data_IF_170321932825
#
_entry.id   IF_170321932825
#
_cell.length_a   1.000
_cell.length_b   1.000
_cell.length_c   1.000
_cell.angle_alpha   90.00
_cell.angle_beta   90.00
_cell.angle_gamma   90.00
#
_symmetry.space_group_name_H-M   'P 1'
#
loop_
_entity.id
_entity.type
_entity.pdbx_description
1 polymer ?
#
# COMPACT_ATOMS: atom_id res chain seq x y z
N UNK A 1 -6.48 -18.19 22.39
CA UNK A 1 -6.63 -16.46 22.53
C UNK A 1 -8.09 -16.35 22.21
N UNK A 2 -9.22 -16.02 23.07
CA UNK A 2 -10.95 -15.67 22.83
C UNK A 2 -11.04 -14.65 22.32
N UNK A 3 -12.06 -14.73 21.13
CA UNK A 3 -13.07 -13.66 20.73
C UNK A 3 -13.97 -13.02 20.98
N UNK A 4 -13.80 -12.04 21.66
CA UNK A 4 -15.08 -10.86 22.43
C UNK A 4 -16.13 -10.80 21.79
N UNK A 5 -17.38 -10.73 22.36
CA UNK A 5 -18.69 -10.59 21.75
C UNK A 5 -18.60 -9.24 20.47
N UNK A 6 -17.95 -8.23 20.55
CA UNK A 6 -18.29 -7.22 19.84
C UNK A 6 -16.78 -7.65 18.54
N UNK A 7 -16.24 -8.23 18.92
CA UNK A 7 -15.27 -8.94 17.78
C UNK A 7 -16.00 -9.74 16.55
N UNK A 8 -16.90 -10.95 17.96
CA UNK A 8 -17.59 -11.74 16.88
C UNK A 8 -18.91 -11.20 15.82
N UNK A 9 -19.28 -10.24 16.72
CA UNK A 9 -20.43 -9.29 15.68
C UNK A 9 -20.19 -8.97 14.62
N UNK A 10 -18.58 -8.21 14.60
CA UNK A 10 -18.03 -7.08 13.37
C UNK A 10 -17.66 -8.56 12.17
N UNK A 11 -16.78 -9.65 13.12
CA UNK A 11 -16.79 -10.73 11.76
C UNK A 11 -17.79 -11.43 11.37
N UNK A 12 -19.53 -11.54 12.03
CA UNK A 12 -20.37 -11.23 11.41
C UNK A 12 -21.11 -11.14 10.12
N UNK A 13 -21.03 -9.54 10.60
CA UNK A 13 -20.67 -8.24 9.28
C UNK A 13 -19.79 -9.02 8.21
N UNK A 14 -18.82 -8.87 8.39
CA UNK A 14 -18.04 -9.21 7.12
C UNK A 14 -18.24 -10.74 6.39
N UNK A 15 -18.16 -11.83 7.02
CA UNK A 15 -19.09 -13.13 6.97
C UNK A 15 -20.42 -13.37 6.11
N UNK A 16 -21.25 -12.45 6.41
CA UNK A 16 -22.59 -12.54 6.06
C UNK A 16 -22.65 -11.37 4.56
N UNK A 17 -21.48 -10.44 4.91
CA UNK A 17 -21.41 -9.73 3.60
C UNK A 17 -20.32 -10.99 2.49
N UNK A 18 -19.95 -11.61 2.70
CA UNK A 18 -18.77 -11.93 2.01
C UNK A 18 -19.27 -13.50 1.27
N UNK A 19 -20.63 -13.75 2.22
CA UNK A 19 -21.37 -14.93 1.71
C UNK A 19 -22.41 -14.56 0.39
N UNK A 20 -23.04 -13.05 0.37
CA UNK A 20 -23.84 -12.04 -1.00
C UNK A 20 -22.80 -12.46 -2.19
N UNK A 21 -21.61 -12.54 -1.47
CA UNK A 21 -20.87 -12.28 -3.26
C UNK A 21 -19.29 -13.23 -3.06
N UNK A 22 -19.37 -14.32 -2.90
CA UNK A 22 -18.16 -15.12 -2.28
C UNK A 22 -17.14 -15.03 -3.71
N UNK A 23 -16.79 -13.55 -3.96
CA UNK A 23 -15.99 -13.57 -5.18
C UNK A 23 -14.59 -13.26 -4.58
N UNK A 24 -13.48 -13.61 -5.10
CA UNK A 24 -11.81 -13.05 -4.70
C UNK A 24 -11.89 -11.89 -5.77
N UNK A 25 -11.64 -11.06 -5.18
CA UNK A 25 -11.34 -9.91 -6.17
C UNK A 25 -10.18 -8.74 -5.77
N UNK A 26 -8.92 -8.97 -6.72
CA UNK A 26 -7.84 -8.05 -7.23
C UNK A 26 -7.53 -8.02 -8.50
N UNK A 27 -6.50 -6.74 -8.68
CA UNK A 27 -6.92 -6.00 -10.15
C UNK A 27 -6.85 -7.05 -11.44
N UNK A 28 -6.40 -8.01 -11.62
CA UNK A 28 -7.06 -8.92 -12.87
C UNK A 28 -7.36 -10.50 -12.87
N UNK A 29 -7.91 -10.31 -11.23
CA UNK A 29 -8.44 -11.69 -10.68
C UNK A 29 -9.42 -11.19 -10.44
N UNK A 30 -11.25 -11.48 -11.00
CA UNK A 30 -12.19 -11.92 -10.32
C UNK A 30 -12.79 -12.79 -10.56
N UNK A 31 -13.01 -14.16 -9.62
CA UNK A 31 -13.38 -15.93 -9.23
C UNK A 31 -13.99 -15.56 -8.49
N UNK A 32 -14.73 -16.81 -8.13
CA UNK A 32 -14.94 -17.69 -6.70
C UNK A 32 -13.92 -17.90 -6.48
N UNK A 33 -14.48 -17.96 -4.87
CA UNK A 33 -13.08 -18.51 -3.86
C UNK A 33 -12.54 -19.96 -3.94
N UNK A 34 -13.88 -20.71 -3.98
CA UNK A 34 -13.20 -21.86 -4.15
C UNK A 34 -12.13 -22.30 -5.55
N UNK A 35 -12.71 -21.18 -6.44
CA UNK A 35 -11.81 -21.39 -7.83
C UNK A 35 -10.48 -21.02 -7.36
N UNK A 36 -10.05 -20.20 -6.92
CA UNK A 36 -8.96 -19.53 -6.55
C UNK A 36 -8.44 -20.37 -5.36
N UNK A 37 -8.61 -20.80 -4.12
CA UNK A 37 -7.93 -21.61 -4.10
C UNK A 37 -8.15 -23.00 -4.41
N UNK A 38 -8.79 -23.33 -5.41
CA UNK A 38 -7.98 -24.35 -6.17
C UNK A 38 -6.95 -24.21 -7.32
N UNK A 39 -7.47 -23.04 -7.37
CA UNK A 39 -5.60 -22.67 -8.21
C UNK A 39 -4.49 -22.35 -7.46
N UNK A 40 -4.52 -21.87 -6.10
CA UNK A 40 -3.80 -21.87 -4.82
C UNK A 40 -3.34 -23.57 -4.83
N UNK A 41 -3.53 -23.97 -4.60
CA UNK A 41 -3.40 -25.77 -4.32
C UNK A 41 -2.82 -26.26 -5.73
N UNK A 42 -3.50 -25.75 -6.78
CA UNK A 42 -2.66 -26.46 -7.97
C UNK A 42 -1.04 -25.99 -8.32
N UNK A 43 -0.60 -24.70 -7.84
CA UNK A 43 0.20 -23.99 -7.58
C UNK A 43 1.22 -24.38 -6.44
N UNK A 44 0.51 -25.38 -5.45
CA UNK A 44 1.30 -25.08 -4.14
C UNK A 44 2.66 -26.10 -4.50
N UNK A 45 2.53 -27.17 -5.10
CA UNK A 45 3.28 -28.16 -5.84
C UNK A 45 4.88 -27.76 -6.14
N UNK A 46 4.40 -26.30 -7.39
CA UNK A 46 5.99 -26.27 -7.96
C UNK A 46 6.56 -25.59 -7.38
N UNK A 47 5.60 -24.20 -6.27
CA UNK A 47 6.15 -22.94 -5.29
C UNK A 47 7.38 -24.17 -4.06
N UNK A 48 6.48 -24.79 -3.32
CA UNK A 48 6.87 -26.19 -2.76
C UNK A 48 8.08 -26.58 -3.27
N UNK A 49 8.45 -27.03 -4.40
CA UNK A 49 10.08 -27.72 -5.15
C UNK A 49 10.41 -26.78 -5.00
N UNK A 50 10.74 -25.62 -5.85
CA UNK A 50 11.41 -24.29 -5.92
C UNK A 50 11.92 -24.47 -4.41
N UNK A 51 11.10 -23.81 -3.32
CA UNK A 51 11.52 -23.72 -1.97
C UNK A 51 12.46 -25.30 -1.25
N UNK A 52 11.75 -26.07 -1.78
CA UNK A 52 12.72 -27.16 -1.31
C UNK A 52 14.45 -27.23 -2.65
N UNK A 53 14.32 -26.83 -3.31
CA UNK A 53 15.49 -26.82 -4.32
C UNK A 53 16.56 -26.15 -3.79
N UNK A 54 16.09 -25.14 -3.58
CA UNK A 54 16.52 -23.86 -2.32
C UNK A 54 17.14 -24.27 -1.66
N UNK A 55 16.58 -24.79 -0.03
CA UNK A 55 17.04 -25.30 0.80
C UNK A 55 17.73 -26.24 0.82
N UNK A 56 17.68 -27.10 -0.25
CA UNK A 56 18.40 -28.43 -0.45
C UNK A 56 19.71 -27.97 -0.90
N UNK A 57 20.26 -26.78 -1.68
CA UNK A 57 21.33 -26.05 -2.14
C UNK A 57 21.16 -26.91 -3.86
N UNK A 58 20.36 -26.99 -4.04
CA UNK A 58 20.00 -27.34 -5.61
C UNK A 58 19.65 -26.12 -6.50
N UNK A 59 19.49 -25.22 -5.88
CA UNK A 59 19.09 -24.15 -6.35
C UNK A 59 20.08 -23.03 -6.01
N UNK A 60 20.60 -22.04 -6.73
CA UNK A 60 21.34 -20.89 -5.79
C UNK A 60 20.70 -19.73 -5.69
N UNK A 61 21.28 -19.47 -4.65
CA UNK A 61 19.94 -17.79 -4.29
C UNK A 61 19.65 -17.20 -5.51
N UNK A 62 20.91 -16.53 -6.25
CA UNK A 62 20.18 -15.94 -7.68
C UNK A 62 19.58 -16.81 -8.41
N UNK A 63 19.45 -17.59 -8.56
CA UNK A 63 18.31 -18.72 -9.62
C UNK A 63 16.93 -18.78 -8.84
N UNK A 64 17.06 -18.84 -6.93
CA UNK A 64 15.94 -19.05 -6.09
C UNK A 64 14.67 -17.40 -6.61
N UNK A 65 15.19 -16.48 -6.25
CA UNK A 65 15.39 -15.16 -7.10
C UNK A 65 14.70 -15.24 -8.65
N UNK A 66 15.36 -15.48 -8.98
CA UNK A 66 14.71 -15.06 -10.59
C UNK A 66 13.06 -16.21 -10.46
N UNK A 67 13.61 -17.52 -10.28
CA UNK A 67 11.84 -18.30 -10.23
C UNK A 67 11.30 -18.29 -9.50
N UNK A 68 10.95 -17.44 -8.16
CA UNK A 68 10.55 -16.64 -7.06
C UNK A 68 9.33 -15.71 -8.15
N UNK A 69 10.19 -14.70 -8.80
CA UNK A 69 9.79 -13.37 -9.56
C UNK A 69 8.77 -14.16 -10.64
N UNK A 70 9.29 -15.18 -11.51
CA UNK A 70 8.31 -15.82 -12.57
C UNK A 70 7.19 -16.51 -12.34
N UNK A 71 7.14 -17.08 -10.48
CA UNK A 71 6.18 -17.63 -10.58
C UNK A 71 5.16 -17.01 -10.01
N UNK A 72 5.54 -16.04 -9.21
CA UNK A 72 4.97 -14.86 -8.46
C UNK A 72 3.99 -13.93 -9.57
N UNK A 73 4.38 -13.79 -11.00
CA UNK A 73 3.85 -13.72 -12.00
C UNK A 73 2.78 -14.72 -12.67
N UNK A 74 3.20 -15.50 -12.51
CA UNK A 74 2.14 -16.80 -13.14
C UNK A 74 1.12 -16.78 -12.23
N UNK A 75 1.16 -17.43 -11.03
CA UNK A 75 0.48 -18.00 -9.95
C UNK A 75 -0.05 -16.44 -8.71
N UNK A 76 -0.29 -15.55 -9.20
CA UNK A 76 -0.83 -14.84 -8.12
C UNK A 76 -1.24 -14.31 -7.53
N UNK A 77 -1.59 -15.16 -6.40
CA UNK A 77 -2.90 -15.54 -5.59
C UNK A 77 -2.53 -15.38 -4.43
N UNK A 78 -1.43 -15.15 -4.20
CA UNK A 78 -0.84 -14.42 -2.60
C UNK A 78 -0.79 -12.87 -2.85
N UNK A 79 -0.65 -12.38 -3.64
CA UNK A 79 0.25 -10.82 -3.73
C UNK A 79 1.43 -10.71 -4.09
N UNK A 80 2.84 -11.67 -3.46
CA UNK A 80 3.82 -11.70 -3.40
C UNK A 80 4.69 -10.93 -4.86
N UNK A 81 4.26 -10.79 -5.82
CA UNK A 81 4.84 -10.23 -6.71
C UNK A 81 4.66 -8.22 -6.22
N UNK A 82 4.25 -8.21 -4.79
CA UNK A 82 4.26 -6.63 -4.81
C UNK A 82 5.71 -6.32 -4.18
N UNK A 83 5.88 -4.63 -4.17
CA UNK A 83 6.66 -4.39 -2.92
C UNK A 83 6.58 -5.00 -1.62
N UNK A 84 5.96 -5.70 -1.03
CA UNK A 84 6.23 -6.01 0.48
C UNK A 84 6.44 -7.65 -0.05
N UNK A 85 6.72 -8.64 -1.21
CA UNK A 85 6.96 -9.53 -1.25
C UNK A 85 8.49 -9.58 -2.18
N UNK A 86 8.34 -9.97 -3.44
CA UNK A 86 9.19 -9.99 -4.37
C UNK A 86 10.41 -8.93 -4.83
N UNK A 87 9.99 -7.88 -4.22
CA UNK A 87 11.00 -6.63 -4.42
C UNK A 87 11.35 -6.73 -2.83
N UNK A 88 11.25 -7.34 -1.76
CA UNK A 88 12.11 -7.47 -0.72
C UNK A 88 13.11 -8.37 -0.84
N UNK A 89 12.29 -9.80 -1.31
CA UNK A 89 13.46 -10.79 -1.98
C UNK A 89 14.46 -10.08 -2.74
N UNK A 90 14.35 -9.39 -3.96
CA UNK A 90 15.07 -8.71 -5.07
C UNK A 90 16.18 -7.78 -4.09
N UNK A 91 15.90 -6.80 -3.63
CA UNK A 91 16.75 -6.07 -2.38
C UNK A 91 17.38 -6.47 -1.27
N UNK A 92 16.81 -7.75 -1.00
CA UNK A 92 17.76 -9.13 -0.20
C UNK A 92 18.88 -9.68 -1.17
N UNK A 93 18.89 -10.39 -2.23
CA UNK A 93 19.82 -11.10 -2.96
C UNK A 93 21.07 -9.91 -3.63
N UNK A 94 20.09 -8.78 -4.06
CA UNK A 94 20.96 -7.80 -5.10
C UNK A 94 21.47 -6.94 -4.24
N UNK A 95 21.62 -6.79 -2.96
CA UNK A 95 22.32 -5.35 -2.01
C UNK A 95 22.72 -6.03 -0.94
N UNK A 96 22.50 -6.96 -0.25
CA UNK A 96 23.48 -7.27 0.83
C UNK A 96 24.70 -8.00 0.19
N UNK A 97 25.49 -7.44 0.68
CA UNK A 97 26.99 -8.16 0.33
C UNK A 97 27.68 -9.08 1.57
N UNK A 98 26.96 -9.40 2.33
CA UNK A 98 26.92 -10.58 3.33
C UNK A 98 27.35 -11.51 2.75
N UNK A 99 28.76 -12.74 3.12
CA UNK A 99 29.10 -13.97 3.07
C UNK A 99 27.73 -14.38 3.32
N UNK A 100 27.31 -14.70 5.00
CA UNK A 100 26.24 -15.26 4.95
C UNK A 100 24.88 -15.10 4.95
N UNK A 101 24.65 -14.47 4.01
CA UNK A 101 22.97 -13.70 3.39
C UNK A 101 22.42 -14.93 3.04
N UNK A 102 23.45 -16.01 2.11
CA UNK A 102 22.29 -17.41 1.68
C UNK A 102 21.60 -18.57 2.84
N UNK A 103 22.68 -18.54 4.05
CA UNK A 103 22.38 -18.93 5.08
C UNK A 103 21.31 -18.93 5.74
N UNK A 104 21.26 -17.71 6.02
CA UNK A 104 20.35 -16.47 6.70
C UNK A 104 18.96 -16.96 6.07
N UNK A 105 18.56 -16.36 4.84
CA UNK A 105 18.01 -16.35 4.09
C UNK A 105 16.79 -18.28 4.36
N UNK A 106 17.88 -18.83 3.99
CA UNK A 106 17.58 -20.72 4.07
C UNK A 106 17.06 -21.13 5.60
N UNK A 107 17.97 -20.21 6.57
CA UNK A 107 17.55 -20.81 7.90
C UNK A 107 15.78 -20.15 7.97
N UNK A 108 16.13 -18.71 7.77
CA UNK A 108 14.05 -17.76 7.82
C UNK A 108 13.22 -18.74 7.27
N UNK A 109 13.43 -19.01 5.76
CA UNK A 109 12.39 -19.92 4.76
C UNK A 109 11.97 -21.44 5.51
N UNK A 110 12.78 -21.94 6.33
CA UNK A 110 12.83 -23.46 6.05
C UNK A 110 11.52 -23.35 7.33
N UNK A 111 10.68 -24.51 6.77
CA UNK A 111 9.51 -24.29 7.83
C UNK A 111 9.82 -24.81 9.56
N UNK A 112 9.25 -23.44 10.01
CA UNK A 112 9.41 -23.85 11.80
C UNK A 112 8.68 -25.01 12.12
N UNK A 113 8.97 -25.55 13.04
CA UNK A 113 8.45 -26.99 14.21
C UNK A 113 6.94 -26.21 14.82
N UNK A 114 7.09 -24.84 15.77
CA UNK A 114 6.45 -24.15 16.34
C UNK A 114 5.88 -22.98 15.73
N UNK A 115 4.83 -22.29 16.40
CA UNK A 115 4.63 -20.86 16.34
C UNK A 115 5.86 -19.71 17.23
N UNK A 116 6.70 -20.76 18.30
CA UNK A 116 8.04 -19.91 18.81
C UNK A 116 8.89 -20.05 17.89
N UNK A 117 9.00 -20.88 17.15
CA UNK A 117 10.36 -20.97 16.13
C UNK A 117 9.90 -20.03 14.90
N UNK A 118 8.78 -19.84 14.67
CA UNK A 118 8.36 -19.25 13.93
C UNK A 118 8.45 -17.52 14.10
N UNK A 119 8.18 -16.91 15.16
CA UNK A 119 8.28 -15.78 15.84
C UNK A 119 10.05 -15.70 16.11
N UNK A 120 10.61 -16.66 16.31
CA UNK A 120 12.36 -16.31 16.76
C UNK A 120 12.85 -16.08 15.01
N UNK A 121 12.44 -16.96 13.91
CA UNK A 121 13.24 -17.05 13.14
C UNK A 121 12.70 -15.21 12.02
N UNK A 122 11.29 -14.87 12.49
CA UNK A 122 11.08 -13.55 12.18
C UNK A 122 12.22 -12.55 12.78
N UNK A 123 12.26 -12.53 13.84
CA UNK A 123 12.99 -11.71 14.63
C UNK A 123 14.76 -11.64 14.23
N UNK A 124 14.94 -13.02 14.40
CA UNK A 124 16.84 -13.71 14.05
C UNK A 124 16.25 -12.36 12.62
N UNK A 125 15.60 -12.55 11.39
CA UNK A 125 15.95 -12.01 9.97
C UNK A 125 15.89 -10.57 10.51
N UNK A 126 15.03 -9.89 11.17
CA UNK A 126 14.38 -8.32 11.65
C UNK A 126 16.21 -8.04 12.43
N UNK A 127 16.46 -8.66 13.08
CA UNK A 127 17.96 -8.03 13.90
C UNK A 127 18.81 -8.11 12.99
N UNK A 128 19.21 -9.31 12.18
CA UNK A 128 20.08 -9.15 11.01
C UNK A 128 19.98 -8.43 10.46
N UNK A 129 18.95 -7.95 9.53
CA UNK A 129 18.64 -6.92 8.51
C UNK A 129 18.84 -5.48 9.32
N UNK A 130 18.58 -5.42 10.43
CA UNK A 130 18.49 -4.63 11.39
C UNK A 130 20.44 -4.03 11.47
N UNK A 131 20.84 -4.79 11.77
CA UNK A 131 22.63 -4.88 11.69
C UNK A 131 23.16 -4.66 10.43
N UNK A 132 22.74 -5.31 9.62
CA UNK A 132 23.35 -4.51 8.24
C UNK A 132 23.26 -3.32 8.15
N UNK A 133 21.70 -2.84 8.26
CA UNK A 133 21.74 -0.86 7.64
C UNK A 133 22.68 -0.06 8.33
N UNK A 134 22.90 -0.51 10.12
CA UNK A 134 23.60 0.12 10.48
C UNK A 134 25.49 0.06 10.21
N UNK A 135 25.81 -1.38 9.34
CA UNK A 135 27.25 -1.16 8.87
C UNK A 135 27.00 -0.61 7.42
N UNK A 136 25.90 -0.46 6.41
CA UNK A 136 26.22 -0.21 5.33
C UNK A 136 26.29 1.46 5.35
N UNK A 137 26.91 2.05 3.97
CA UNK A 137 27.12 3.43 3.59
C UNK A 137 25.57 3.63 3.12
N UNK A 138 25.09 2.90 2.79
CA UNK A 138 23.21 2.83 2.10
C UNK A 138 22.35 1.84 2.53
N UNK A 139 22.48 2.93 4.26
CA UNK A 139 21.05 1.60 4.64
C UNK A 139 19.41 1.62 4.16
N UNK A 140 19.13 2.01 3.16
CA UNK A 140 18.38 2.45 2.46
C UNK A 140 17.61 1.31 1.07
N UNK A 141 19.56 0.88 1.13
CA UNK A 141 19.66 -0.39 -0.21
C UNK A 141 19.07 -1.88 0.67
N UNK A 142 19.33 -1.77 2.06
CA UNK A 142 18.50 -3.17 2.71
C UNK A 142 17.03 -3.48 3.06
N UNK A 143 16.74 -4.44 2.43
CA UNK A 143 14.93 -4.24 2.71
C UNK A 143 14.16 -4.39 3.93
N UNK A 144 13.13 -3.33 3.86
CA UNK A 144 12.54 -2.63 5.12
C UNK A 144 11.20 -3.16 4.87
N UNK A 145 10.77 -3.93 6.49
CA UNK A 145 9.90 -4.05 7.15
C UNK A 145 8.71 -4.74 6.49
N UNK A 146 8.83 -6.12 5.84
CA UNK A 146 7.62 -7.02 5.95
C UNK A 146 7.81 -8.39 5.85
N UNK A 147 9.36 -8.57 6.70
CA UNK A 147 9.32 -10.00 7.21
C UNK A 147 8.41 -10.97 8.01
N UNK A 148 7.61 -10.51 8.29
CA UNK A 148 6.38 -11.63 8.57
C UNK A 148 5.65 -11.78 7.66
N UNK A 149 5.57 -10.92 6.59
CA UNK A 149 4.72 -11.65 5.22
C UNK A 149 5.63 -12.12 4.04
N UNK A 150 6.86 -11.75 4.46
CA UNK A 150 7.94 -12.29 3.23
C UNK A 150 7.92 -13.99 3.36
N UNK A 151 7.91 -14.30 5.32
CA UNK A 151 8.67 -15.18 5.68
C UNK A 151 7.31 -16.33 5.43
N UNK A 152 6.34 -16.11 6.19
CA UNK A 152 4.56 -16.21 6.17
C UNK A 152 4.34 -17.14 4.86
N UNK A 153 4.73 -16.31 3.97
CA UNK A 153 4.20 -16.46 2.32
C UNK A 153 4.98 -17.69 2.10
N UNK A 154 6.50 -18.04 2.56
CA UNK A 154 6.93 -19.54 2.19
C UNK A 154 6.22 -20.69 3.16
N UNK A 155 5.96 -19.64 4.20
CA UNK A 155 5.79 -21.14 5.50
C UNK A 155 4.67 -21.99 5.33
N UNK A 156 3.31 -20.88 4.48
CA UNK A 156 2.43 -21.14 4.32
C UNK A 156 1.62 -22.20 2.89
N UNK A 157 3.06 -21.97 1.53
CA UNK A 157 3.54 -22.69 0.62
C UNK A 157 3.89 -24.14 1.07
N UNK A 158 4.52 -24.56 1.77
CA UNK A 158 5.18 -25.55 2.74
C UNK A 158 4.16 -26.31 3.58
N UNK A 159 3.60 -25.51 4.36
CA UNK A 159 2.19 -26.14 4.92
C UNK A 159 1.15 -25.14 5.02
N UNK A 160 0.24 -24.69 4.67
CA UNK A 160 -1.03 -24.05 4.63
C UNK A 160 -1.97 -24.22 5.46
N UNK A 161 -1.87 -25.55 6.28
CA UNK A 161 -2.96 -25.74 7.45
C UNK A 161 -2.33 -24.99 9.01
N UNK A 162 -0.76 -24.83 9.36
CA UNK A 162 -0.77 -24.10 10.04
C UNK A 162 -0.31 -22.31 10.54
N UNK A 163 0.76 -22.41 8.82
CA UNK A 163 1.41 -21.08 9.03
C UNK A 163 0.44 -20.11 7.82
N UNK A 164 -0.44 -18.72 8.92
CA UNK A 164 -1.09 -18.40 7.94
C UNK A 164 0.12 -16.83 7.55
N UNK A 165 -0.79 -16.42 6.50
CA UNK A 165 0.31 -15.56 5.92
C UNK A 165 0.17 -14.35 6.19
N UNK A 166 1.00 -13.28 6.98
CA UNK A 166 0.62 -11.91 7.36
C UNK A 166 0.42 -11.13 6.68
N UNK A 167 -1.00 -10.97 6.10
CA UNK A 167 -1.20 -10.04 5.10
C UNK A 167 -1.74 -8.36 5.92
N UNK A 168 -1.04 -7.38 5.40
CA UNK A 168 -1.48 -6.17 6.21
C UNK A 168 -2.75 -5.75 6.19
N UNK A 169 -3.86 -5.98 4.78
CA UNK A 169 -5.01 -5.82 4.63
C UNK A 169 -5.76 -6.66 5.75
N UNK A 170 -5.53 -7.82 5.82
CA UNK A 170 -5.98 -8.75 7.65
C UNK A 170 -5.53 -7.63 8.57
N UNK A 171 -4.31 -7.64 8.98
CA UNK A 171 -3.70 -6.66 10.02
C UNK A 171 -5.06 -5.72 10.36
N UNK A 172 -4.67 -5.07 9.37
CA UNK A 172 -5.44 -3.52 8.99
C UNK A 172 -7.12 -3.72 9.97
N UNK A 173 -8.04 -4.84 9.03
CA UNK A 173 -9.03 -5.12 9.39
C UNK A 173 -9.11 -6.04 10.75
N UNK A 174 -8.31 -6.82 11.32
CA UNK A 174 -7.78 -7.34 12.84
C UNK A 174 -8.11 -5.92 14.36
N UNK A 175 -6.95 -4.44 13.62
CA UNK A 175 -6.83 -3.45 14.51
C UNK A 175 -8.21 -2.79 14.19
N UNK A 176 -8.92 -2.66 12.91
CA UNK A 176 -10.33 -1.54 12.90
C UNK A 176 -11.56 -2.71 14.04
N UNK A 177 -11.15 -3.13 14.14
CA UNK A 177 -12.35 -4.44 15.36
C UNK A 177 -11.96 -4.52 16.37
N UNK A 178 -10.69 -4.09 16.89
CA UNK A 178 -9.98 -3.84 18.04
C UNK A 178 -8.85 -4.67 18.71
N UNK A 179 -8.35 -5.12 17.64
CA UNK A 179 -7.24 -6.30 18.42
C UNK A 179 -6.15 -5.08 18.41
N UNK A 180 -4.91 -5.43 19.13
CA UNK A 180 -3.72 -4.50 19.17
C UNK A 180 -2.27 -4.96 18.91
N UNK A 181 -1.83 -4.44 18.04
CA UNK A 181 -0.76 -4.78 17.54
C UNK A 181 0.68 -4.04 18.01
N UNK A 182 0.27 -3.02 18.43
CA UNK A 182 0.95 -1.90 18.57
C UNK A 182 1.59 -2.17 20.18
N UNK A 183 1.29 -2.82 21.02
CA UNK A 183 1.33 -3.08 22.44
C UNK A 183 2.51 -4.50 21.99
N UNK A 184 2.95 -5.28 20.69
CA UNK A 184 3.50 -6.53 20.63
C UNK A 184 4.82 -5.60 20.23
N UNK A 185 5.95 -6.50 21.05
CA UNK A 185 7.34 -5.94 21.56
C UNK A 185 8.15 -6.19 20.12
N UNK A 186 8.21 -7.13 19.73
CA UNK A 186 8.74 -7.47 18.10
C UNK A 186 8.00 -7.70 17.16
N UNK A 187 8.28 -7.75 16.06
CA UNK A 187 7.56 -8.66 14.94
C UNK A 187 6.99 -10.02 14.85
N UNK A 188 8.18 -10.92 15.17
CA UNK A 188 7.58 -12.11 15.54
C UNK A 188 6.57 -12.38 16.49
N UNK A 189 6.44 -12.06 17.58
CA UNK A 189 5.07 -11.54 18.79
C UNK A 189 4.50 -11.03 18.02
N UNK A 190 4.02 -9.81 16.57
CA UNK A 190 3.54 -9.67 15.95
C UNK A 190 2.84 -10.47 15.22
N UNK A 191 3.62 -11.35 14.68
CA UNK A 191 3.01 -12.69 14.07
C UNK A 191 2.60 -13.69 14.75
N UNK A 192 2.89 -14.11 15.89
CA UNK A 192 2.48 -14.83 16.46
C UNK A 192 1.48 -14.77 17.17
N UNK A 193 1.14 -13.04 17.17
CA UNK A 193 -0.80 -12.83 17.93
C UNK A 193 -1.51 -12.94 16.76
N UNK A 194 -0.87 -12.52 15.48
CA UNK A 194 -1.87 -12.17 14.19
C UNK A 194 -1.79 -14.16 14.01
N UNK A 195 -1.51 -14.81 14.40
CA UNK A 195 -1.64 -16.10 13.68
C UNK A 195 -2.69 -16.75 14.99
N UNK A 196 -2.68 -16.25 16.59
CA UNK A 196 -3.41 -17.19 17.34
C UNK A 196 -5.12 -16.34 16.87
N UNK A 197 -5.25 -15.06 16.40
CA UNK A 197 -5.83 -14.41 16.31
C UNK A 197 -6.90 -14.82 14.99
N UNK A 198 -6.10 -15.48 13.89
CA UNK A 198 -6.45 -16.34 12.56
C UNK A 198 -7.33 -17.43 13.12
N UNK A 199 -6.35 -18.24 14.24
CA UNK A 199 -7.04 -19.53 14.40
C UNK A 199 -7.85 -19.47 15.32
N UNK A 200 -8.24 -18.33 16.17
CA UNK A 200 -9.40 -18.31 16.96
C UNK A 200 -10.80 -17.86 16.24
N UNK A 201 -10.66 -16.85 15.05
CA UNK A 201 -11.33 -16.73 14.46
C UNK A 201 -12.04 -17.93 13.31
N UNK A 202 -10.81 -18.83 12.74
CA UNK A 202 -11.39 -20.00 12.35
C UNK A 202 -11.89 -20.96 13.25
N UNK A 203 -11.63 -21.13 14.77
CA UNK A 203 -12.52 -21.99 15.38
C UNK A 203 -13.95 -21.77 15.69
N UNK A 204 -14.30 -20.41 15.53
CA UNK A 204 -15.30 -19.40 15.71
C UNK A 204 -16.14 -19.69 14.42
N UNK A 205 -15.46 -19.58 13.23
CA UNK A 205 -16.40 -20.23 12.12
C UNK A 205 -16.86 -21.88 12.10
N UNK A 206 -15.87 -22.87 12.41
CA UNK A 206 -16.01 -23.84 12.73
C UNK A 206 -17.35 -24.39 13.82
N UNK A 207 -16.87 -23.78 15.19
CA UNK A 207 -17.86 -24.13 15.93
C UNK A 207 -19.40 -23.27 16.05
N UNK A 208 -19.26 -21.91 15.87
CA UNK A 208 -20.56 -21.46 16.03
C UNK A 208 -21.49 -21.00 14.64
N UNK A 209 -20.56 -21.24 13.81
CA UNK A 209 -21.31 -21.28 12.45
C UNK A 209 -21.30 -22.18 11.62
N UNK A 210 -20.18 -23.54 11.86
CA UNK A 210 -20.51 -24.89 11.42
C UNK A 210 -19.91 -24.53 9.81
N UNK A 211 -18.97 -23.75 9.92
CA UNK A 211 -18.14 -23.82 8.15
C UNK A 211 -17.62 -24.51 8.62
N UNK A 212 -17.20 -25.54 7.45
CA UNK A 212 -16.23 -26.81 7.08
C UNK A 212 -15.26 -26.60 5.53
N UNK A 213 -14.84 -25.70 5.38
CA UNK A 213 -13.76 -25.28 4.03
C UNK A 213 -12.50 -26.52 3.87
N UNK A 214 -12.39 -26.64 3.01
CA UNK A 214 -11.04 -27.58 3.05
C UNK A 214 -10.28 -26.38 3.10
N UNK A 215 -9.92 -25.36 3.42
CA UNK A 215 -8.82 -24.63 3.50
C UNK A 215 -9.69 -23.49 4.65
N UNK A 216 -9.63 -24.17 5.91
CA UNK A 216 -10.05 -22.55 6.67
C UNK A 216 -9.23 -21.79 7.38
N UNK A 217 -8.27 -21.81 7.18
CA UNK A 217 -6.97 -20.09 6.66
C UNK A 217 -7.89 -19.15 5.57
N UNK A 218 -7.04 -19.95 4.49
CA UNK A 218 -7.67 -19.37 3.65
C UNK A 218 -9.60 -18.64 3.68
N UNK A 219 -10.14 -19.87 3.74
CA UNK A 219 -11.56 -18.82 4.09
C UNK A 219 -11.33 -17.59 4.94
N UNK A 220 -10.61 -17.79 6.65
CA UNK A 220 -10.46 -16.38 6.75
C UNK A 220 -10.13 -15.20 6.76
N UNK A 221 -9.42 -15.88 5.57
CA UNK A 221 -8.31 -14.55 4.76
C UNK A 221 -9.32 -14.34 3.67
N UNK A 222 -9.72 -14.77 3.14
CA UNK A 222 -11.25 -14.28 2.18
C UNK A 222 -12.03 -13.57 2.85
N UNK A 223 -13.10 -14.03 3.93
CA UNK A 223 -13.70 -13.06 4.76
C UNK A 223 -13.11 -11.86 5.42
N UNK A 224 -11.76 -11.57 5.98
CA UNK A 224 -10.80 -10.54 5.84
C UNK A 224 -10.35 -9.73 4.93
N UNK A 225 -10.26 -10.38 3.86
CA UNK A 225 -10.20 -9.35 2.67
C UNK A 225 -11.53 -8.70 1.99
N UNK A 226 -12.51 -9.24 2.57
CA UNK A 226 -14.12 -8.96 2.14
C UNK A 226 -14.12 -7.74 2.69
N UNK A 227 -14.07 -7.99 4.07
CA UNK A 227 -14.30 -7.04 5.10
C UNK A 227 -12.93 -5.57 4.94
N UNK A 228 -12.00 -6.00 4.49
CA UNK A 228 -11.17 -4.06 3.99
C UNK A 228 -11.68 -3.88 2.84
N UNK A 229 -11.89 -4.58 1.50
CA UNK A 229 -13.05 -4.14 0.67
C UNK A 229 -13.73 -3.06 0.87
N UNK A 230 -14.92 -4.12 1.76
CA UNK A 230 -15.94 -3.04 2.30
C UNK A 230 -15.89 -1.69 2.73
N UNK A 231 -14.81 -2.07 4.03
CA UNK A 231 -14.93 -0.54 4.81
C UNK A 231 -14.24 0.48 3.57
N UNK A 232 -13.38 0.21 2.65
CA UNK A 232 -12.78 0.88 1.92
C UNK A 232 -13.86 1.54 0.53
N UNK A 233 -14.64 0.98 0.36
CA UNK A 233 -15.98 1.02 -0.74
C UNK A 233 -16.45 1.77 0.04
N UNK A 234 -17.16 1.62 1.45
CA UNK A 234 -18.14 2.29 2.18
C UNK A 234 -17.85 4.15 2.36
N UNK A 235 -16.41 3.94 1.78
CA UNK A 235 -16.07 5.47 1.98
C UNK A 235 -16.26 6.35 0.11
N UNK A 236 -16.25 5.29 -0.65
CA UNK A 236 -16.73 5.93 -2.14
C UNK A 236 -18.16 6.31 -2.77
N UNK A 237 -18.73 5.29 -1.95
CA UNK A 237 -20.93 5.92 -1.81
C UNK A 237 -21.39 6.78 -0.78
N UNK A 238 -21.21 7.57 -0.60
CA UNK A 238 -21.39 8.71 -0.50
C UNK A 238 -22.23 10.27 -2.01
N UNK A 239 -22.18 10.28 -2.91
CA UNK A 239 -22.81 11.02 -3.47
C UNK A 239 -23.72 10.43 -4.78
N UNK A 240 -24.92 10.24 -4.08
CA UNK A 240 -26.32 11.20 -4.94
C UNK A 240 -27.34 10.78 -4.33
N UNK A 241 -28.25 11.63 -3.54
CA UNK A 241 -29.69 11.96 -4.43
C UNK A 241 -29.77 13.42 -3.50
N UNK A 242 -30.04 14.95 -4.34
CA UNK A 242 -30.42 15.94 -3.37
C UNK A 242 -31.76 15.79 -3.50
N UNK A 243 -32.51 16.31 -2.23
CA UNK A 243 -33.39 17.30 -1.55
C UNK A 243 -33.68 18.28 -0.70
N UNK A 244 -33.26 19.26 -0.65
CA UNK A 244 -33.60 20.47 0.18
C UNK A 244 -33.89 20.26 1.25
N UNK A 245 -33.42 21.45 2.25
CA UNK A 245 -33.42 22.60 3.25
C UNK A 245 -33.54 22.28 4.73
N UNK A 246 -33.20 23.04 5.86
CA UNK A 246 -31.65 23.02 6.43
C UNK A 246 -31.60 22.91 8.22
N UNK A 247 -30.85 22.21 8.06
CA UNK A 247 -30.46 22.10 9.87
C UNK A 247 -29.06 22.77 9.60
N UNK A 248 -28.85 24.08 10.61
CA UNK A 248 -28.15 24.19 11.63
C UNK A 248 -28.36 23.86 12.33
N UNK A 249 -26.97 22.97 12.80
CA UNK A 249 -26.27 22.41 14.25
C UNK A 249 -24.85 22.31 14.13
N UNK A 250 -24.65 23.83 14.92
CA UNK A 250 -23.72 24.27 15.42
C UNK A 250 -22.92 22.55 16.39
N UNK A 251 -22.00 21.96 15.32
CA UNK A 251 -21.34 20.97 16.22
C UNK A 251 -20.48 21.61 16.52
N UNK A 252 -20.11 22.37 17.69
CA UNK A 252 -19.02 21.74 18.36
C UNK A 252 -18.46 20.37 18.17
N UNK A 253 -17.12 20.25 17.92
CA UNK A 253 -16.81 18.42 17.53
C UNK A 253 -15.58 18.69 18.84
N UNK A 254 -15.66 17.95 20.40
CA UNK A 254 -14.31 17.21 20.69
C UNK A 254 -14.08 15.96 20.39
N UNK A 255 -13.01 15.16 20.55
CA UNK A 255 -12.50 14.74 18.86
C UNK A 255 -12.48 12.84 19.44
N UNK A 256 -12.66 12.29 18.19
CA UNK A 256 -12.23 11.05 18.15
C UNK A 256 -11.30 11.72 16.95
N UNK A 257 -10.04 10.63 17.12
CA UNK A 257 -8.65 11.20 16.26
C UNK A 257 -8.43 11.03 14.91
N UNK A 258 -9.18 12.07 14.16
CA UNK A 258 -8.65 11.89 12.64
C UNK A 258 -7.38 12.42 13.02
N UNK A 259 -6.40 11.69 12.21
CA UNK A 259 -4.87 12.16 12.20
C UNK A 259 -5.01 13.35 11.02
N UNK A 260 -5.46 13.40 10.30
CA UNK A 260 -5.90 14.46 9.38
C UNK A 260 -5.93 16.17 9.92
N UNK A 261 -5.05 16.73 9.42
CA UNK A 261 -4.81 18.47 10.32
C UNK A 261 -5.84 19.06 9.72
N UNK A 262 -6.75 19.87 10.32
CA UNK A 262 -7.95 20.25 9.86
C UNK A 262 -7.10 21.94 9.06
N UNK A 263 -5.98 21.90 8.28
CA UNK A 263 -5.39 22.70 7.54
C UNK A 263 -6.31 21.87 5.88
N UNK A 264 -5.61 20.63 6.17
CA UNK A 264 -5.85 20.13 4.73
C UNK A 264 -7.57 19.31 4.64
N UNK A 265 -8.18 19.08 6.03
CA UNK A 265 -9.42 18.17 5.98
C UNK A 265 -10.46 18.45 4.92
N UNK A 266 -10.21 19.29 4.01
CA UNK A 266 -10.95 19.89 2.99
C UNK A 266 -10.42 19.27 1.89
N UNK A 267 -9.45 18.75 1.63
CA UNK A 267 -8.94 18.64 0.29
C UNK A 267 -9.44 18.21 -1.07
N UNK A 268 -10.47 17.20 -0.30
CA UNK A 268 -11.05 16.35 -1.06
C UNK A 268 -12.66 17.46 -1.71
N UNK A 269 -13.25 18.38 -1.11
CA UNK A 269 -14.26 19.28 -0.93
C UNK A 269 -13.20 20.17 -2.59
N UNK A 270 -12.35 20.69 -2.27
CA UNK A 270 -11.40 21.50 -3.02
C UNK A 270 -11.38 20.78 -4.60
N UNK A 271 -10.92 19.84 -4.47
CA UNK A 271 -10.59 18.62 -5.47
C UNK A 271 -11.62 18.24 -6.62
N UNK A 272 -12.94 18.44 -5.42
CA UNK A 272 -14.38 18.26 -6.61
C UNK A 272 -14.67 19.67 -6.88
N UNK A 273 -14.21 21.11 -7.07
CA UNK A 273 -14.36 22.43 -7.42
C UNK A 273 -15.35 22.79 -6.57
N UNK A 274 -15.36 22.76 -5.30
CA UNK A 274 -16.68 23.40 -3.91
C UNK A 274 -15.66 24.27 -3.32
N UNK A 275 -16.82 25.56 -2.54
CA UNK A 275 -16.41 26.31 -2.76
C UNK A 275 -16.04 25.93 -0.70
N UNK A 276 -15.48 26.26 -0.30
CA UNK A 276 -15.05 25.79 1.25
C UNK A 276 -15.18 27.30 2.28
N UNK A 277 -15.59 26.98 3.64
CA UNK A 277 -15.35 27.88 4.38
C UNK A 277 -14.06 28.63 4.26
N UNK A 278 -12.44 27.87 3.82
CA UNK A 278 -11.51 28.26 3.99
C UNK A 278 -11.22 28.82 2.73
N UNK A 279 -11.63 28.55 1.71
CA UNK A 279 -11.65 29.75 0.49
C UNK A 279 -12.80 30.83 0.24
N UNK A 280 -13.92 30.37 1.35
CA UNK A 280 -14.65 31.70 1.12
C UNK A 280 -13.84 32.76 1.75
N UNK A 281 -13.54 32.36 2.80
CA UNK A 281 -13.04 33.57 4.41
C UNK A 281 -11.24 34.20 3.52
N UNK A 282 -10.71 33.58 2.91
CA UNK A 282 -10.02 33.98 1.79
C UNK A 282 -10.06 35.29 0.64
N UNK A 283 -11.50 34.91 0.30
CA UNK A 283 -11.76 35.35 -1.14
C UNK A 283 -10.86 34.70 -2.55
N UNK A 284 -10.76 32.93 -2.19
CA UNK A 284 -9.75 32.30 -3.25
C UNK A 284 -10.93 31.36 -4.05
N UNK A 285 -10.59 31.45 -5.40
CA UNK A 285 -11.26 30.08 -5.94
C UNK A 285 -10.59 29.00 -5.27
N UNK A 286 -11.73 27.90 -5.60
CA UNK A 286 -11.64 26.51 -5.10
C UNK A 286 -10.47 26.17 -5.91
N UNK A 287 -10.00 26.31 -6.94
CA UNK A 287 -9.18 25.22 -7.45
C UNK A 287 -7.58 26.08 -6.77
N UNK A 288 -7.57 27.29 -6.93
CA UNK A 288 -6.72 28.01 -6.48
C UNK A 288 -6.20 27.69 -4.75
N UNK A 289 -7.10 27.37 -3.97
CA UNK A 289 -7.35 27.07 -2.34
C UNK A 289 -6.82 25.41 -2.37
N UNK A 290 -7.46 24.70 -3.79
CA UNK A 290 -6.76 23.27 -3.87
C UNK A 290 -5.24 23.25 -4.17
N UNK A 291 -4.74 23.76 -4.87
CA UNK A 291 -3.00 24.27 -5.19
C UNK A 291 -2.63 24.60 -3.76
N UNK A 292 -2.90 25.29 -3.01
CA UNK A 292 -2.16 25.95 -1.79
C UNK A 292 -2.32 24.52 -0.86
N UNK A 293 -3.21 24.03 -1.02
CA UNK A 293 -3.35 22.82 0.07
C UNK A 293 -3.20 21.80 -0.44
N UNK A 294 -2.76 21.35 -1.65
CA UNK A 294 -1.75 20.79 -2.01
C UNK A 294 -0.18 20.81 -1.43
N UNK A 295 0.29 21.84 -1.47
CA UNK A 295 1.21 22.56 -0.42
C UNK A 295 1.14 21.74 0.73
N UNK A 296 0.18 22.38 1.14
CA UNK A 296 0.70 21.93 2.76
C UNK A 296 0.67 20.45 3.04
N UNK A 297 -0.15 19.62 2.03
CA UNK A 297 -0.08 18.45 2.13
C UNK A 297 1.29 17.63 2.05
N UNK A 298 1.77 18.24 0.93
CA UNK A 298 3.29 17.66 0.42
C UNK A 298 4.40 18.19 1.93
N UNK A 299 4.08 19.70 2.68
CA UNK A 299 5.15 19.77 3.97
C UNK A 299 4.62 19.02 4.80
N UNK A 300 3.33 18.55 5.26
CA UNK A 300 3.47 17.90 6.13
C UNK A 300 4.10 16.19 5.56
N UNK A 301 3.86 15.53 4.69
CA UNK A 301 4.48 14.79 4.24
C UNK A 301 6.19 14.52 4.38
N UNK A 302 6.79 15.97 5.09
CA UNK A 302 8.08 16.11 4.98
C UNK A 302 9.00 16.25 3.90
N UNK A 303 8.07 16.89 2.93
CA UNK A 303 9.10 17.43 1.64
C UNK A 303 9.14 19.01 1.75
N UNK A 304 10.37 19.45 1.30
CA UNK A 304 10.64 20.76 0.97
C UNK A 304 9.50 21.26 -0.80
N UNK A 305 8.53 22.50 -0.24
CA UNK A 305 7.73 22.33 -1.09
C UNK A 305 8.20 23.75 -2.17
N UNK A 306 8.15 23.81 -3.45
CA UNK A 306 8.05 25.36 -3.87
C UNK A 306 6.68 25.24 -4.84
N UNK A 307 5.66 26.21 -4.49
CA UNK A 307 4.77 26.55 -5.37
C UNK A 307 5.38 27.42 -6.40
N UNK A 308 4.50 27.08 -7.19
CA UNK A 308 4.76 27.68 -8.57
C UNK A 308 3.70 28.42 -9.69
N UNK A 309 2.80 28.49 -8.76
CA UNK A 309 1.02 28.92 -9.52
C UNK A 309 0.97 30.23 -9.88
N UNK A 310 0.57 30.74 -10.67
CA UNK A 310 0.87 32.04 -11.62
C UNK A 310 1.42 33.35 -11.45
N UNK A 311 2.27 33.18 -12.41
CA UNK A 311 3.19 35.11 -12.95
C UNK A 311 3.91 34.81 -14.12
N UNK A 312 3.65 34.45 -15.25
CA UNK A 312 4.26 34.56 -16.53
C UNK A 312 4.74 33.11 -16.85
N UNK A 313 3.53 32.22 -17.01
CA UNK A 313 4.07 30.89 -17.80
C UNK A 313 3.60 29.62 -17.79
N UNK A 314 3.89 28.93 -18.61
CA UNK A 314 2.87 27.35 -18.44
C UNK A 314 3.58 26.65 -17.25
N UNK A 315 4.11 26.94 -16.49
CA UNK A 315 4.35 26.02 -15.32
C UNK A 315 3.07 25.23 -14.35
N UNK A 316 4.06 24.03 -14.25
CA UNK A 316 3.53 23.23 -12.57
C UNK A 316 2.47 24.00 -11.81
N UNK A 317 1.81 23.34 -10.93
CA UNK A 317 1.27 24.11 -10.01
C UNK A 317 2.45 24.31 -8.66
N UNK A 318 3.69 23.22 -8.51
CA UNK A 318 4.59 22.96 -7.09
C UNK A 318 5.52 21.68 -7.55
N UNK A 319 6.45 21.90 -6.96
CA UNK A 319 7.56 20.73 -6.81
C UNK A 319 7.59 20.46 -5.74
N UNK A 320 7.72 19.62 -5.13
CA UNK A 320 7.71 19.05 -3.72
C UNK A 320 9.74 18.18 -3.57
N UNK A 321 10.27 18.41 -3.29
CA UNK A 321 11.86 17.91 -3.00
C UNK A 321 12.06 17.21 -1.47
N UNK A 322 12.55 16.16 -1.65
CA UNK A 322 13.03 15.27 -0.45
C UNK A 322 14.48 15.21 -0.99
N UNK A 323 15.17 14.99 -0.09
CA UNK A 323 16.30 14.41 0.10
C UNK A 323 16.76 13.50 1.05
N UNK A 324 15.66 12.63 1.47
CA UNK A 324 15.34 11.49 2.50
C UNK A 324 15.17 10.45 1.48
N UNK A 325 15.01 10.20 0.37
CA UNK A 325 14.58 9.46 -0.57
C UNK A 325 15.86 8.26 -0.42
N UNK A 326 15.67 6.74 -1.17
CA UNK A 326 16.78 6.23 -1.08
C UNK A 326 17.69 5.60 -2.22
N UNK A 327 17.17 6.52 -3.22
CA UNK A 327 17.55 7.47 -4.48
C UNK A 327 19.02 8.47 -4.23
N UNK A 328 18.67 9.03 -3.14
CA UNK A 328 18.91 10.47 -2.83
C UNK A 328 18.06 11.37 -2.48
N UNK A 329 18.57 12.19 -3.87
CA UNK A 329 17.46 13.05 -3.95
C UNK A 329 16.41 12.78 -5.12
N UNK A 330 15.31 13.68 -4.38
CA UNK A 330 14.12 13.17 -5.34
C UNK A 330 13.10 14.19 -5.63
N UNK A 331 12.17 14.70 -6.25
CA UNK A 331 11.23 15.52 -6.46
C UNK A 331 9.98 14.98 -7.08
N UNK A 332 8.88 15.60 -6.83
CA UNK A 332 7.72 15.40 -6.97
C UNK A 332 6.94 16.41 -7.47
N UNK A 333 6.92 16.31 -8.88
CA UNK A 333 6.35 17.50 -9.77
C UNK A 333 4.78 17.53 -9.24
N UNK A 334 3.96 18.79 -9.36
CA UNK A 334 2.49 18.30 -8.85
C UNK A 334 1.92 19.74 -9.44
N UNK A 335 0.59 18.79 -9.78
CA UNK A 335 -0.43 19.38 -10.75
C UNK A 335 -1.87 19.59 -10.08
N UNK A 336 -2.52 20.56 -10.03
CA UNK A 336 -4.14 20.44 -9.16
C UNK A 336 -4.95 20.44 -10.26
N UNK A 337 -5.91 19.19 -10.42
CA UNK A 337 -6.97 19.47 -11.26
C UNK A 337 -8.35 19.51 -10.31
N UNK A 338 -8.87 20.67 -9.70
CA UNK A 338 -10.28 20.30 -9.49
C UNK A 338 -11.04 20.36 -10.50
N UNK A 339 -11.76 19.16 -10.70
CA UNK A 339 -13.06 19.23 -10.81
C UNK A 339 -14.36 18.48 -10.52
N UNK A 340 -15.67 18.77 -10.88
CA UNK A 340 -16.82 18.18 -11.06
C UNK A 340 -17.29 16.68 -10.98
N UNK A 341 -16.25 16.49 -12.16
CA UNK A 341 -16.55 15.03 -13.05
C UNK A 341 -14.95 14.88 -13.05
N UNK A 342 -15.02 13.65 -13.33
CA UNK A 342 -13.70 13.06 -13.77
C UNK A 342 -12.47 13.51 -15.01
N UNK A 343 -11.43 13.23 -13.89
CA UNK A 343 -10.22 14.08 -15.13
C UNK A 343 -9.77 12.55 -15.97
N UNK A 344 -10.00 13.24 -17.45
CA UNK A 344 -9.55 12.49 -18.58
C UNK A 344 -8.00 12.71 -18.71
N UNK A 345 -7.18 11.68 -18.76
CA UNK A 345 -5.91 12.24 -19.71
C UNK A 345 -5.94 12.47 -20.82
N UNK A 346 -4.91 12.64 -21.50
CA UNK A 346 -5.09 12.70 -23.27
C UNK A 346 -5.25 14.32 -23.82
N UNK A 347 -5.70 15.01 -22.80
CA UNK A 347 -6.23 16.11 -23.46
C UNK A 347 -4.93 17.42 -22.47
N UNK A 348 -3.75 17.50 -23.31
CA UNK A 348 -2.72 18.32 -22.52
C UNK A 348 -1.77 17.29 -22.68
N UNK A 349 -1.44 16.16 -22.63
CA UNK A 349 -0.64 15.27 -22.56
C UNK A 349 1.29 15.92 -23.21
N UNK A 350 0.93 17.03 -24.08
CA UNK A 350 2.16 17.67 -24.66
C UNK A 350 2.27 18.82 -23.86
N UNK A 351 1.81 19.32 -23.29
CA UNK A 351 2.06 20.48 -22.10
C UNK A 351 2.62 20.04 -20.93
N UNK A 352 2.11 19.15 -20.28
CA UNK A 352 2.58 18.24 -19.11
C UNK A 352 3.90 17.32 -19.57
N UNK A 353 3.98 17.17 -20.62
CA UNK A 353 5.77 16.86 -21.38
C UNK A 353 6.25 17.85 -21.56
N UNK A 354 6.31 19.19 -21.73
CA UNK A 354 6.69 20.20 -21.84
C UNK A 354 7.31 20.80 -20.40
N UNK A 355 6.15 20.90 -19.65
CA UNK A 355 6.33 20.96 -17.96
C UNK A 355 7.74 20.30 -17.69
N UNK A 356 7.42 19.04 -17.86
CA UNK A 356 8.42 18.01 -17.10
C UNK A 356 9.90 18.04 -17.75
N UNK A 357 9.96 18.48 -19.02
CA UNK A 357 11.49 18.43 -19.58
C UNK A 357 12.35 19.77 -19.32
N UNK A 358 11.24 21.16 -19.15
CA UNK A 358 11.63 22.05 -18.41
C UNK A 358 11.95 22.09 -16.83
N UNK A 359 11.47 21.52 -15.92
CA UNK A 359 11.60 21.16 -14.56
C UNK A 359 12.62 20.38 -14.02
N UNK A 360 12.66 19.31 -15.23
CA UNK A 360 13.64 17.98 -15.31
C UNK A 360 15.09 18.26 -14.88
N UNK A 361 15.47 19.90 -15.96
CA UNK A 361 16.73 20.40 -16.13
C UNK A 361 16.93 21.13 -14.89
N UNK A 362 16.21 22.03 -14.40
CA UNK A 362 16.24 22.64 -13.36
C UNK A 362 16.68 21.81 -12.09
N UNK A 363 15.90 20.93 -11.99
CA UNK A 363 15.93 19.85 -10.93
C UNK A 363 17.14 19.46 -10.63
N UNK A 364 18.08 18.89 -11.87
CA UNK A 364 19.10 18.27 -11.99
C UNK A 364 20.16 18.86 -11.59
N UNK A 365 20.03 20.41 -11.84
CA UNK A 365 21.21 21.47 -11.40
C UNK A 365 21.48 21.38 -10.42
N UNK A 366 20.32 20.88 -9.24
CA UNK A 366 20.00 21.03 -8.29
C UNK A 366 20.34 19.48 -7.40
N UNK A 367 20.84 18.12 -8.46
CA UNK A 367 21.12 17.19 -8.22
C UNK A 367 19.90 16.51 -7.82
N UNK A 368 19.02 16.76 -8.16
CA UNK A 368 17.55 16.01 -7.89
C UNK A 368 18.08 14.96 -9.59
N UNK A 369 18.03 13.71 -8.95
CA UNK A 369 18.55 13.17 -10.28
C UNK A 369 17.14 11.66 -10.64
N UNK A 370 16.10 12.02 -9.53
CA UNK A 370 15.22 11.35 -9.34
C UNK A 370 13.85 12.20 -9.47
N UNK A 371 12.72 11.95 -10.43
CA UNK A 371 11.68 13.08 -10.60
C UNK A 371 10.80 11.95 -11.36
N UNK A 372 9.55 12.42 -10.80
CA UNK A 372 7.98 12.08 -10.93
C UNK A 372 7.11 13.36 -11.08
N UNK A 373 6.19 12.77 -12.15
CA UNK A 373 5.02 13.99 -12.51
C UNK A 373 3.68 13.68 -11.73
N UNK A 374 3.33 13.68 -10.92
CA UNK A 374 1.82 13.52 -10.38
C UNK A 374 0.59 14.65 -10.10
N UNK A 375 -0.77 13.97 -11.12
CA UNK A 375 -1.95 14.67 -10.90
C UNK A 375 -2.58 14.62 -9.91
N UNK A 376 -3.08 15.96 -9.12
CA UNK A 376 -4.28 15.33 -8.18
C UNK A 376 -5.51 15.85 -8.46
N UNK A 377 -6.16 14.57 -8.37
CA UNK A 377 -7.89 15.21 -8.69
C UNK A 377 -8.80 14.63 -7.85
N UNK A 378 -9.98 14.88 -8.03
CA UNK A 378 -11.13 14.31 -7.41
C UNK A 378 -11.23 12.64 -7.64
N UNK A 379 -11.33 12.75 -8.91
CA UNK A 379 -10.99 11.10 -10.24
C UNK A 379 -10.79 11.35 -11.13
N UNK A 380 -10.45 9.80 -11.79
CA UNK A 380 -9.57 10.15 -12.98
C UNK A 380 -10.80 9.02 -14.09
N UNK A 381 -10.89 9.11 -15.20
CA UNK A 381 -11.18 8.51 -16.02
C UNK A 381 -10.35 7.16 -16.56
N UNK A 382 -11.57 5.77 -15.96
CA UNK A 382 -10.47 4.74 -16.27
C UNK A 382 -11.27 4.40 -17.72
N UNK A 383 -10.16 4.50 -19.09
CA UNK A 383 -10.39 4.43 -20.54
C UNK A 383 -9.14 3.67 -20.89
N UNK A 384 -8.96 2.73 -21.99
CA UNK A 384 -7.87 2.22 -22.58
C UNK A 384 -7.04 3.05 -22.99
N UNK A 385 -6.96 4.42 -22.98
CA UNK A 385 -6.82 5.59 -23.58
C UNK A 385 -5.47 6.08 -22.89
N UNK A 386 -5.87 6.16 -21.12
CA UNK A 386 -5.13 6.31 -20.17
C UNK A 386 -3.93 5.64 -20.30
N UNK A 387 -3.52 4.35 -20.49
CA UNK A 387 -2.71 3.63 -20.10
C UNK A 387 -1.84 4.18 -21.51
N UNK A 388 -2.02 4.81 -22.52
CA UNK A 388 -1.39 5.02 -24.22
C UNK A 388 -0.76 6.19 -23.18
N UNK A 389 -1.42 7.43 -23.07
CA UNK A 389 -1.17 8.39 -22.54
C UNK A 389 0.11 9.04 -21.51
N UNK A 390 -0.54 7.69 -20.69
CA UNK A 390 0.61 8.01 -19.63
C UNK A 390 2.15 6.91 -20.34
N UNK A 391 2.27 6.05 -21.11
CA UNK A 391 3.08 5.94 -21.79
C UNK A 391 3.93 6.12 -22.53
N UNK A 392 3.53 7.18 -23.29
CA UNK A 392 3.48 8.00 -24.17
C UNK A 392 4.52 9.23 -23.88
N UNK A 393 4.02 9.75 -22.44
CA UNK A 393 3.96 10.77 -21.60
C UNK A 393 6.09 10.49 -21.22
N UNK A 394 5.60 9.28 -20.58
CA UNK A 394 7.00 8.24 -20.27
C UNK A 394 7.89 8.07 -21.20
N UNK A 395 7.71 7.65 -22.45
CA UNK A 395 8.77 7.55 -23.18
C UNK A 395 9.32 9.09 -23.78
N UNK A 396 8.42 10.40 -23.77
CA UNK A 396 9.29 11.17 -24.38
C UNK A 396 9.97 12.12 -23.24
N UNK A 397 9.99 11.72 -21.89
CA UNK A 397 10.24 12.69 -20.85
C UNK A 397 11.02 11.30 -19.99
N UNK A 398 11.20 9.92 -19.70
CA UNK A 398 11.59 9.18 -18.82
C UNK A 398 11.08 9.21 -17.91
N UNK A 399 10.17 9.91 -17.16
CA UNK A 399 9.51 10.46 -16.26
C UNK A 399 7.93 9.98 -15.49
N UNK A 400 8.23 9.05 -14.62
CA UNK A 400 6.97 8.30 -14.21
C UNK A 400 5.63 9.69 -14.09
N UNK A 401 4.25 9.55 -14.62
CA UNK A 401 3.27 9.58 -14.09
C UNK A 401 2.53 8.81 -13.27
N UNK A 402 2.33 9.95 -12.44
CA UNK A 402 1.16 9.34 -11.53
C UNK A 402 -0.34 9.99 -11.57
N UNK A 403 -1.39 9.14 -11.16
CA UNK A 403 -2.41 9.91 -10.61
C UNK A 403 -2.74 9.62 -9.47
N UNK A 404 -3.01 10.55 -8.48
CA UNK A 404 -3.16 10.40 -6.86
C UNK A 404 -5.17 11.20 -7.05
N UNK A 405 -5.70 10.31 -6.04
CA UNK A 405 -7.64 10.75 -5.90
C UNK A 405 -6.99 11.42 -4.40
N UNK A 406 -7.27 13.10 -4.29
CA UNK A 406 -7.40 13.51 -3.06
C UNK A 406 -7.50 13.45 -1.71
N UNK A 407 -8.74 11.99 -2.06
CA UNK A 407 -8.56 11.04 -0.55
C UNK A 407 -7.83 10.15 -0.58
N UNK A 408 -7.32 9.89 -1.51
CA UNK A 408 -6.14 8.76 -1.70
C UNK A 408 -4.57 9.36 -0.45
N UNK A 409 -4.28 10.58 -1.63
CA UNK A 409 -3.77 11.50 -0.75
C UNK A 409 -3.83 12.02 1.12
N UNK A 410 -4.88 12.02 1.11
CA UNK A 410 -5.37 12.06 2.46
C UNK A 410 -4.85 10.81 3.05
N UNK A 411 -4.96 10.14 2.81
CA UNK A 411 -5.18 8.22 3.28
C UNK A 411 -3.24 8.53 3.53
N UNK A 412 -2.35 8.66 3.22
CA UNK A 412 -1.29 8.52 2.83
C UNK A 412 -0.69 9.64 3.87
N UNK A 413 -1.51 10.37 3.83
CA UNK A 413 -0.70 11.67 4.83
C UNK A 413 -1.23 11.11 6.35
N UNK A 414 -2.49 10.41 7.02
CA UNK A 414 -3.17 9.69 7.91
C UNK A 414 -2.35 9.02 8.46
N UNK A 415 -2.12 7.79 7.47
CA UNK A 415 -0.87 6.83 7.78
C UNK A 415 0.61 7.43 7.90
N UNK A 416 1.34 7.94 7.50
CA UNK A 416 2.82 9.02 8.00
C UNK A 416 2.48 9.54 9.33
N UNK A 417 0.89 10.22 9.84
CA UNK A 417 1.08 10.54 11.20
C UNK A 417 0.69 9.78 12.22
N UNK A 418 -0.28 8.87 11.65
CA UNK A 418 -0.89 7.28 12.66
C UNK A 418 0.91 6.58 12.83
N UNK A 419 1.78 6.36 12.18
CA UNK A 419 2.69 5.64 12.09
C UNK A 419 4.03 6.56 11.99
N UNK A 420 5.00 6.82 13.06
CA UNK A 420 6.47 7.71 12.63
C UNK A 420 7.41 7.41 11.95
N UNK A 421 7.19 5.48 11.52
CA UNK A 421 7.91 4.66 10.55
C UNK A 421 8.11 5.49 8.96
N UNK A 422 6.80 5.38 8.86
CA UNK A 422 6.88 6.28 7.52
C UNK A 422 7.95 7.57 7.19
N UNK A 423 8.67 6.99 6.56
CA UNK A 423 10.10 7.96 5.67
C UNK A 423 9.76 8.40 4.34
N UNK A 424 10.60 9.06 4.11
CA UNK A 424 10.73 9.37 2.15
C UNK A 424 11.74 8.52 0.93
N UNK A 425 11.70 6.94 2.16
CA UNK A 425 12.09 5.95 1.18
C UNK A 425 10.93 5.44 0.73
N UNK A 426 10.00 5.51 1.58
CA UNK A 426 8.92 4.26 1.18
C UNK A 426 7.84 5.37 0.66
N UNK A 427 7.79 6.78 0.35
CA UNK A 427 7.15 7.80 -0.16
C UNK A 427 7.69 7.73 -1.61
N UNK A 428 8.92 7.93 -1.85
CA UNK A 428 9.73 7.74 -2.90
C UNK A 428 9.34 6.47 -3.86
N UNK A 429 8.76 5.35 -3.11
CA UNK A 429 8.33 3.95 -3.83
C UNK A 429 7.04 4.50 -4.39
N UNK A 430 6.36 4.93 -3.39
CA UNK A 430 5.04 5.57 -3.78
C UNK A 430 4.75 6.09 -4.92
N UNK A 431 5.29 7.65 -4.84
CA UNK A 431 5.55 7.58 -5.57
C UNK A 431 6.37 8.07 -6.77
N UNK A 432 7.11 7.19 -7.42
CA UNK A 432 7.72 6.73 -8.34
C UNK A 432 6.91 5.64 -9.13
N UNK A 433 6.06 5.39 -8.61
CA UNK A 433 5.37 3.81 -9.40
C UNK A 433 4.72 5.22 -10.57
N UNK A 434 4.01 4.25 -11.66
CA UNK A 434 3.36 4.63 -12.72
C UNK A 434 2.11 4.22 -12.84
N UNK A 435 1.19 5.38 -13.20
CA UNK A 435 -0.62 5.15 -13.21
C UNK A 435 -1.16 5.98 -12.00
N UNK A 436 -2.14 5.18 -12.11
CA UNK A 436 -3.24 5.49 -10.72
C UNK A 436 -3.01 4.74 -9.47
N UNK A 437 -2.76 5.56 -8.50
CA UNK A 437 -2.39 5.03 -6.83
C UNK A 437 -3.45 5.20 -6.19
N UNK A 438 -3.24 3.63 -6.39
CA UNK A 438 -4.75 2.95 -5.79
C UNK A 438 -4.55 2.67 -4.00
N UNK A 439 -5.20 2.48 -3.66
CA UNK A 439 -5.27 2.10 -1.93
C UNK A 439 -4.29 0.87 -1.67
N UNK A 440 -5.13 0.38 -2.24
CA UNK A 440 -4.49 -1.16 -1.95
C UNK A 440 -2.83 -0.88 -2.69
N UNK A 441 -2.14 -0.17 -3.17
CA UNK A 441 -0.54 0.38 -3.60
C UNK A 441 -0.31 0.71 -2.14
N UNK A 442 -1.00 1.91 -1.57
CA UNK A 442 -0.47 2.75 -0.47
C UNK A 442 -0.45 1.74 0.83
N UNK A 443 -1.47 0.73 0.95
CA UNK A 443 -1.13 -0.52 2.09
C UNK A 443 0.04 -1.23 1.84
N UNK A 444 0.02 -2.09 0.41
CA UNK A 444 1.57 -2.74 -0.10
C UNK A 444 2.74 -2.07 0.39
N UNK A 445 2.59 -0.69 0.33
CA UNK A 445 4.29 -0.23 0.17
C UNK A 445 4.10 0.56 1.82
N UNK A 446 3.03 1.05 2.09
CA UNK A 446 3.37 1.88 3.97
C UNK A 446 2.88 0.82 4.86
N UNK A 447 2.37 -0.42 4.77
CA UNK A 447 1.73 -1.86 5.53
C UNK A 447 0.53 -0.84 6.48
#
# INVERSE_FOLDING_TARGET
MELTHEHKKQLDSYFEDFKKDSMVEDKNVKMPFGTFDQQRKDAVPDLKAMVADFLTGKLSLTDFKEKSDSMSRSVPYWGFKGFSGQMQLNQYVNNIEDAEKETQLKNALALPKSMEEASQKINAMAEYLKRLKTETDNPKSIPRTNQSFMLSYFWEVQNSELYPVFFGSSKNILESIGFDFKSQDTPGDEYKYFADIIYAIRLYFETEKGIKEQFPIWFVEHVLWRGFKKQHADTEVVTTTKKDIPIIRESRQIPGESWIPPIIADLEQLALNQETEWSKKRGVKPEKAFETKLRYAFTILGFDVTELGQGKGREPDGVAISTDGHSGYYAVIYDAKAREKEYAIGTGDREITEYIKNKERELQRQRVNKVSFLIVSSEFTESPSLENSLKDIYRATRVPVILVRAKDLLSVIERKLSNADIDHTQLEDLFLDTGVLTKDKIVDILG
#
